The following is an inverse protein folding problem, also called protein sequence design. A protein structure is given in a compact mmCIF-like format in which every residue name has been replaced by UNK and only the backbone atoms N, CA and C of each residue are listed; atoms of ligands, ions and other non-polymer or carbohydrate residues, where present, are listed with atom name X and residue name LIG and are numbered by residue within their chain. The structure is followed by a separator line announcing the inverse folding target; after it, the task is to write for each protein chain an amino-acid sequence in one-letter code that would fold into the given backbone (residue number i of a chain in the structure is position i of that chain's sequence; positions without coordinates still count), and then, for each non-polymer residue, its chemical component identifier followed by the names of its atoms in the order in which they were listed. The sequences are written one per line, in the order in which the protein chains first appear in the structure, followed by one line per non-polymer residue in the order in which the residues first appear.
data_IF_142843221253
#
_entry.id   IF_142843221253
#
_cell.length_a   1.000
_cell.length_b   1.000
_cell.length_c   1.000
_cell.angle_alpha   90.00
_cell.angle_beta   90.00
_cell.angle_gamma   90.00
#
_symmetry.space_group_name_H-M   'P 1'
#
loop_
_entity.id
_entity.type
_entity.pdbx_description
1 polymer ?
#
# COMPACT_ATOMS: atom_id res chain seq x y z
N UNK A 1 -7.55 2.91 -47.72
CA UNK A 1 -6.90 1.36 -46.79
C UNK A 1 -6.91 2.27 -45.38
N UNK A 2 -8.44 1.94 -44.93
CA UNK A 2 -7.88 2.52 -43.28
C UNK A 2 -7.39 1.40 -42.23
N UNK A 3 -7.45 -0.20 -42.93
CA UNK A 3 -7.14 -1.07 -42.28
C UNK A 3 -5.95 -0.84 -40.74
N UNK A 4 -4.73 -0.23 -41.45
CA UNK A 4 -3.38 0.22 -40.16
C UNK A 4 -3.66 0.98 -39.16
N UNK A 5 -4.59 1.68 -39.69
CA UNK A 5 -5.21 2.90 -38.59
C UNK A 5 -6.06 2.08 -37.40
N UNK A 6 -7.03 1.61 -37.52
CA UNK A 6 -7.83 0.68 -36.83
C UNK A 6 -6.94 -0.09 -36.23
N UNK A 7 -5.82 -0.81 -36.80
CA UNK A 7 -4.95 -1.85 -35.76
C UNK A 7 -4.12 -1.25 -35.03
N UNK A 8 -4.11 0.31 -34.77
CA UNK A 8 -3.67 1.08 -33.71
C UNK A 8 -4.41 1.03 -32.54
N UNK A 9 -5.37 1.70 -32.96
CA UNK A 9 -6.34 1.11 -31.92
C UNK A 9 -6.99 0.04 -31.42
N UNK A 10 -6.97 -1.14 -32.23
CA UNK A 10 -7.08 -2.56 -31.52
C UNK A 10 -5.46 -3.07 -30.93
N UNK A 11 -4.33 -2.31 -31.50
CA UNK A 11 -3.31 -2.39 -30.86
C UNK A 11 -3.16 -2.15 -28.91
N UNK A 12 -3.52 -0.63 -29.20
CA UNK A 12 -3.73 0.12 -27.92
C UNK A 12 -4.86 -0.68 -26.91
N UNK A 13 -5.92 -1.40 -27.28
CA UNK A 13 -7.11 -2.18 -26.72
C UNK A 13 -6.34 -3.55 -26.15
N UNK A 14 -5.46 -3.81 -26.69
CA UNK A 14 -4.33 -4.90 -26.01
C UNK A 14 -4.36 -5.07 -25.14
N UNK A 15 -3.71 -3.76 -24.42
CA UNK A 15 -3.55 -3.43 -23.08
C UNK A 15 -4.37 -2.83 -22.12
N UNK A 16 -4.49 -3.43 -21.38
CA UNK A 16 -5.46 -3.43 -19.97
C UNK A 16 -5.36 -1.93 -19.89
N UNK A 17 -4.60 -1.49 -19.29
CA UNK A 17 -4.31 0.50 -19.17
C UNK A 17 -4.67 1.40 -20.33
N UNK A 18 -4.50 0.79 -21.80
CA UNK A 18 -5.04 1.65 -22.85
C UNK A 18 -6.30 1.07 -23.64
N UNK A 19 -7.18 0.06 -23.23
CA UNK A 19 -8.37 0.12 -23.64
C UNK A 19 -9.63 1.03 -23.79
N UNK A 20 -9.46 2.15 -23.10
CA UNK A 20 -10.29 3.41 -23.06
C UNK A 20 -9.66 4.50 -24.35
N UNK A 21 -8.66 4.34 -24.36
CA UNK A 21 -7.67 5.43 -24.80
C UNK A 21 -7.73 4.35 -26.53
N UNK A 22 -7.76 3.46 -26.65
CA UNK A 22 -8.05 2.80 -27.98
C UNK A 22 -9.52 2.33 -28.31
N UNK A 23 -10.52 2.53 -27.79
CA UNK A 23 -11.85 2.39 -28.41
C UNK A 23 -11.99 3.98 -28.66
N UNK A 24 -11.86 4.90 -27.85
CA UNK A 24 -12.08 6.68 -28.37
C UNK A 24 -11.52 6.63 -29.48
N UNK A 25 -9.81 6.63 -29.58
CA UNK A 25 -9.56 6.49 -31.03
C UNK A 25 -10.15 5.63 -32.05
N UNK A 26 -10.94 5.03 -31.89
CA UNK A 26 -11.32 3.61 -32.77
C UNK A 26 -12.74 4.52 -33.35
N UNK A 27 -13.34 4.62 -32.15
CA UNK A 27 -14.85 5.56 -32.27
C UNK A 27 -14.52 6.86 -33.05
N UNK A 28 -13.35 7.76 -32.42
CA UNK A 28 -13.42 8.88 -33.52
C UNK A 28 -12.70 8.74 -35.16
N UNK A 29 -11.96 7.96 -35.27
CA UNK A 29 -11.78 7.59 -36.31
C UNK A 29 -12.33 7.43 -37.19
N UNK A 30 -13.69 5.61 -36.24
CA UNK A 30 -14.46 5.66 -37.44
C UNK A 30 -15.88 6.52 -37.68
N UNK A 31 -15.90 7.73 -36.80
CA UNK A 31 -16.61 8.59 -36.88
C UNK A 31 -16.05 9.52 -38.33
N UNK A 32 -15.09 10.26 -38.46
CA UNK A 32 -14.13 10.50 -39.30
C UNK A 32 -14.47 9.82 -40.61
N UNK A 33 -14.13 8.52 -40.99
CA UNK A 33 -14.01 7.95 -42.24
C UNK A 33 -15.68 7.35 -42.55
N UNK A 34 -16.69 8.16 -41.87
CA UNK A 34 -18.23 7.56 -41.93
C UNK A 34 -18.75 7.76 -43.34
N UNK A 35 -19.11 7.19 -44.47
CA UNK A 35 -19.08 7.64 -46.03
C UNK A 35 -20.14 8.36 -46.20
N UNK A 36 -21.23 8.37 -44.98
CA UNK A 36 -22.60 9.30 -45.39
C UNK A 36 -22.65 11.05 -44.54
N UNK A 37 -21.52 11.18 -43.77
CA UNK A 37 -21.43 12.25 -43.36
C UNK A 37 -21.00 13.03 -44.13
N UNK A 38 -21.50 14.30 -44.54
CA UNK A 38 -21.22 15.26 -45.41
C UNK A 38 -20.41 16.19 -44.88
N UNK A 39 -19.00 15.79 -43.84
CA UNK A 39 -17.99 16.29 -43.96
C UNK A 39 -17.54 17.42 -44.35
N UNK A 40 -18.08 18.38 -45.38
CA UNK A 40 -17.25 19.67 -45.87
C UNK A 40 -16.02 19.91 -45.26
N UNK A 41 -15.01 19.13 -44.74
CA UNK A 41 -14.18 19.79 -44.28
C UNK A 41 -12.93 20.81 -44.78
N UNK A 42 -13.97 22.12 -45.08
CA UNK A 42 -13.17 23.47 -45.29
C UNK A 42 -11.74 23.44 -44.10
N UNK A 43 -10.69 23.02 -44.79
CA UNK A 43 -9.26 23.43 -43.90
C UNK A 43 -9.20 24.49 -43.01
N UNK A 44 -9.72 25.40 -43.43
CA UNK A 44 -9.61 26.67 -42.70
C UNK A 44 -11.11 26.37 -41.94
N UNK A 45 -12.35 25.97 -41.88
CA UNK A 45 -13.15 25.77 -40.96
C UNK A 45 -12.71 25.04 -39.51
N UNK A 46 -12.36 23.47 -40.06
CA UNK A 46 -11.13 22.60 -39.34
C UNK A 46 -10.46 23.16 -38.15
N UNK A 47 -9.81 24.34 -38.95
CA UNK A 47 -8.63 25.32 -38.50
C UNK A 47 -9.04 26.17 -37.20
N UNK A 48 -10.37 26.88 -37.35
CA UNK A 48 -11.13 27.01 -36.34
C UNK A 48 -11.63 26.63 -35.41
N UNK A 49 -12.27 25.41 -35.81
CA UNK A 49 -13.11 24.55 -34.43
C UNK A 49 -12.45 23.50 -33.86
N UNK A 50 -11.38 22.95 -34.37
CA UNK A 50 -10.24 21.72 -34.14
C UNK A 50 -9.84 22.57 -32.61
N UNK A 51 -9.22 23.62 -32.31
CA UNK A 51 -8.97 24.29 -30.68
C UNK A 51 -9.56 24.02 -30.05
N UNK A 52 -10.87 24.20 -29.77
CA UNK A 52 -11.87 23.94 -28.86
C UNK A 52 -11.95 22.81 -28.19
N UNK A 53 -12.11 21.63 -28.90
CA UNK A 53 -12.19 20.05 -27.97
C UNK A 53 -10.70 20.08 -27.68
N UNK A 54 -9.89 20.49 -28.57
CA UNK A 54 -8.26 20.06 -27.74
C UNK A 54 -8.05 20.78 -26.60
N UNK A 55 -8.68 22.21 -26.54
CA UNK A 55 -8.52 23.00 -25.04
C UNK A 55 -9.14 22.51 -24.25
N UNK A 56 -10.42 21.69 -24.27
CA UNK A 56 -11.22 21.47 -23.75
C UNK A 56 -10.75 20.18 -22.99
N UNK A 57 -9.98 19.19 -23.59
CA UNK A 57 -9.00 17.97 -23.38
C UNK A 57 -8.31 18.58 -22.40
N UNK A 58 -7.24 19.33 -23.22
CA UNK A 58 -6.23 19.74 -22.42
C UNK A 58 -6.04 20.71 -20.91
N UNK A 59 -7.56 21.12 -20.74
CA UNK A 59 -7.69 21.99 -20.10
C UNK A 59 -8.53 20.65 -19.15
N UNK A 60 -9.31 19.76 -19.16
CA UNK A 60 -9.57 18.11 -18.96
C UNK A 60 -8.57 17.50 -17.95
N UNK A 61 -7.31 17.57 -18.73
CA UNK A 61 -6.48 16.57 -18.50
C UNK A 61 -5.61 17.66 -17.65
N UNK A 62 -5.53 18.34 -17.51
CA UNK A 62 -4.73 19.69 -16.67
C UNK A 62 -5.50 19.56 -15.08
N UNK A 63 -6.73 19.66 -15.77
CA UNK A 63 -7.70 19.47 -13.97
C UNK A 63 -7.66 18.12 -13.49
N UNK A 64 -7.67 16.71 -13.92
CA UNK A 64 -7.51 15.56 -13.90
C UNK A 64 -5.45 15.28 -12.68
N UNK A 65 -4.57 16.19 -13.60
CA UNK A 65 -3.37 16.06 -13.09
C UNK A 65 -3.12 17.21 -12.13
N UNK A 66 -4.01 18.38 -11.70
CA UNK A 66 -4.19 19.49 -10.63
C UNK A 66 -4.74 18.84 -9.47
N UNK A 67 -5.91 18.92 -9.96
CA UNK A 67 -7.09 18.66 -8.93
C UNK A 67 -7.07 16.94 -8.17
N UNK A 68 -6.86 16.47 -9.03
CA UNK A 68 -6.59 14.30 -9.02
C UNK A 68 -5.01 14.45 -8.62
N UNK A 69 -4.34 14.94 -7.86
CA UNK A 69 -2.62 14.41 -7.67
C UNK A 69 -2.31 13.19 -6.87
N UNK A 70 -3.16 12.15 -7.04
CA UNK A 70 -2.92 10.85 -6.65
C UNK A 70 -2.54 9.73 -7.18
N UNK A 71 -1.25 10.20 -7.79
CA UNK A 71 -0.08 9.21 -8.30
C UNK A 71 -0.53 7.70 -7.44
N UNK A 72 -0.94 6.71 -8.06
CA UNK A 72 -1.60 5.68 -8.13
C UNK A 72 -0.33 4.90 -6.84
N UNK A 73 0.83 5.12 -7.15
CA UNK A 73 1.82 4.72 -6.24
C UNK A 73 1.82 5.66 -4.83
N UNK A 74 1.26 6.66 -4.82
CA UNK A 74 1.15 7.59 -3.55
C UNK A 74 0.42 6.93 -2.79
N UNK A 75 -0.94 6.96 -3.39
CA UNK A 75 -1.86 6.21 -2.49
C UNK A 75 -1.37 4.93 -1.84
N UNK A 76 -0.41 3.91 -2.38
CA UNK A 76 -0.09 2.92 -2.24
C UNK A 76 0.35 2.96 -0.53
N UNK A 77 1.90 3.88 -1.41
CA UNK A 77 2.89 4.24 0.07
C UNK A 77 1.72 4.86 1.45
N UNK A 78 0.66 5.72 1.10
CA UNK A 78 0.10 6.31 2.45
C UNK A 78 -0.17 4.94 2.64
N UNK A 79 -0.92 4.08 2.47
CA UNK A 79 -1.73 2.75 3.20
C UNK A 79 -0.53 2.29 3.68
N UNK A 80 0.71 2.06 3.09
CA UNK A 80 1.71 1.50 3.97
C UNK A 80 2.12 2.15 5.02
N UNK A 81 2.08 3.56 5.06
CA UNK A 81 2.83 4.36 6.11
C UNK A 81 1.42 4.69 7.28
N UNK A 82 0.15 4.03 7.13
CA UNK A 82 -1.00 4.23 7.59
C UNK A 82 -0.65 3.04 8.50
N UNK A 83 -0.51 1.85 7.75
CA UNK A 83 -0.14 0.24 8.69
C UNK A 83 0.83 0.50 9.77
N UNK A 84 2.46 1.10 9.16
CA UNK A 84 3.39 1.48 9.63
C UNK A 84 2.98 2.15 11.12
N UNK A 85 2.15 3.55 10.70
CA UNK A 85 1.66 4.21 12.17
C UNK A 85 0.95 3.35 12.76
N UNK A 86 0.08 2.15 12.91
CA UNK A 86 -0.84 1.37 13.44
C UNK A 86 0.26 0.55 14.35
N UNK A 87 1.23 0.17 13.82
CA UNK A 87 2.15 -0.82 14.16
C UNK A 87 3.07 -0.22 15.45
N UNK A 88 3.37 0.94 15.28
CA UNK A 88 4.26 1.46 16.18
C UNK A 88 3.03 2.21 17.49
N UNK A 89 1.70 2.46 17.10
CA UNK A 89 0.88 2.33 18.16
C UNK A 89 0.68 1.57 19.18
N UNK A 90 0.69 0.04 18.29
CA UNK A 90 0.91 -0.87 18.92
C UNK A 90 1.83 -1.60 19.91
N UNK A 91 2.76 -0.97 19.50
CA UNK A 91 4.23 -1.12 20.18
C UNK A 91 4.08 -0.24 21.70
N UNK A 92 2.63 0.65 21.49
CA UNK A 92 2.96 1.54 22.65
C UNK A 92 2.67 0.47 24.08
N UNK A 93 3.61 0.91 25.37
CA UNK A 93 3.16 -0.10 26.39
C UNK A 93 2.06 0.47 26.74
N UNK A 94 1.64 -0.37 27.86
CA UNK A 94 0.42 -0.11 28.72
C UNK A 94 -1.23 0.51 28.11
N UNK A 95 -1.19 0.02 26.66
CA UNK A 95 -2.16 0.52 25.64
C UNK A 95 -2.78 -0.59 25.36
N UNK A 96 -4.45 -0.66 26.05
CA UNK A 96 -5.63 -1.18 25.81
C UNK A 96 -5.66 -1.31 24.67
N UNK A 97 -5.58 -2.11 23.48
CA UNK A 97 -6.10 -1.92 22.35
C UNK A 97 -6.67 -3.50 21.55
N UNK A 98 -8.06 -3.25 21.79
CA UNK A 98 -8.79 -4.54 21.43
C UNK A 98 -8.61 -5.26 20.01
N UNK A 99 -8.02 -6.52 20.19
CA UNK A 99 -7.49 -7.42 18.97
C UNK A 99 -8.78 -7.26 18.12
N UNK A 100 -9.89 -7.14 18.08
CA UNK A 100 -10.98 -7.06 17.19
C UNK A 100 -10.90 -6.18 16.51
N UNK A 101 -10.93 -5.11 17.20
CA UNK A 101 -10.57 -3.47 16.27
C UNK A 101 -9.26 -3.71 15.55
N UNK A 102 -8.10 -4.27 15.87
CA UNK A 102 -6.85 -4.36 15.30
C UNK A 102 -6.89 -5.17 13.96
N UNK A 103 -8.00 -6.55 14.20
CA UNK A 103 -8.19 -7.37 13.37
C UNK A 103 -8.54 -6.57 12.17
N UNK A 104 -9.94 -6.15 12.49
CA UNK A 104 -11.07 -5.26 11.54
C UNK A 104 -9.96 -4.18 10.61
N UNK A 105 -9.44 -3.27 11.38
CA UNK A 105 -8.56 -2.30 10.83
C UNK A 105 -7.91 -2.57 9.75
N UNK A 106 -6.84 -3.91 10.20
CA UNK A 106 -5.45 -4.35 9.71
C UNK A 106 -6.09 -5.03 8.32
N UNK A 107 -7.26 -6.24 8.44
CA UNK A 107 -7.95 -6.82 7.17
C UNK A 107 -8.95 -4.95 5.98
N UNK A 108 -9.21 -4.62 7.00
CA UNK A 108 -9.44 -3.29 5.44
C UNK A 108 -8.48 -2.67 4.63
N UNK A 109 -7.24 -2.36 5.35
CA UNK A 109 -6.34 -1.96 4.94
C UNK A 109 -5.53 -2.61 4.20
N UNK A 110 -5.55 -4.07 4.21
CA UNK A 110 -4.91 -5.20 3.73
C UNK A 110 -5.45 -5.60 2.33
N UNK A 111 -6.95 -5.15 2.38
CA UNK A 111 -7.82 -5.54 1.03
C UNK A 111 -7.44 -3.99 0.45
N UNK A 112 -7.59 -2.99 0.86
CA UNK A 112 -7.87 -1.54 0.22
C UNK A 112 -6.48 -1.71 -0.59
N UNK A 113 -5.44 -2.22 0.18
CA UNK A 113 -3.63 -2.38 -0.50
C UNK A 113 -3.68 -3.30 -1.72
N UNK A 114 -4.40 -4.34 -1.76
CA UNK A 114 -4.70 -5.85 -2.92
C UNK A 114 -5.54 -4.58 -3.76
N UNK A 115 -6.62 -3.98 -3.55
CA UNK A 115 -7.33 -3.96 -4.82
C UNK A 115 -6.48 -2.44 -5.26
N UNK A 116 -5.71 -1.82 -4.71
CA UNK A 116 -5.09 -1.19 -5.37
C UNK A 116 -3.90 -1.64 -6.15
N UNK A 117 -3.52 -2.40 -5.66
CA UNK A 117 -2.12 -2.97 -6.29
C UNK A 117 -2.55 -3.51 -7.73
N UNK A 118 -3.58 -3.82 -7.87
CA UNK A 118 -4.35 -4.64 -9.11
C UNK A 118 -4.22 -3.36 -9.95
N UNK A 119 -4.54 -2.46 -9.40
CA UNK A 119 -4.87 -0.90 -10.45
C UNK A 119 -3.42 -0.49 -10.90
N UNK A 120 -2.54 -1.02 -10.33
CA UNK A 120 -1.45 0.03 -11.02
C UNK A 120 -0.63 -0.77 -11.70
N UNK A 121 -0.91 -2.07 -12.17
CA UNK A 121 -0.36 -2.86 -12.78
C UNK A 121 1.47 -3.51 -12.16
N UNK A 122 1.72 -3.48 -10.73
CA UNK A 122 2.66 -3.66 -10.22
C UNK A 122 2.27 -5.07 -9.65
N UNK A 123 3.69 -5.82 -9.40
CA UNK A 123 3.47 -7.30 -9.01
C UNK A 123 2.76 -7.41 -7.73
N UNK A 124 1.67 -7.40 -7.43
CA UNK A 124 0.62 -7.68 -6.14
C UNK A 124 1.08 -8.53 -5.01
N UNK A 125 2.33 -9.46 -5.27
CA UNK A 125 2.78 -10.22 -4.22
C UNK A 125 3.67 -9.01 -3.58
N UNK A 126 4.65 -7.92 -3.33
CA UNK A 126 5.43 -7.73 -2.55
C UNK A 126 4.60 -6.83 -1.30
N UNK A 127 3.54 -6.31 -1.92
CA UNK A 127 2.42 -5.38 -0.82
C UNK A 127 1.76 -6.23 -0.41
N UNK A 128 1.56 -7.17 -0.98
CA UNK A 128 0.05 -8.25 0.04
C UNK A 128 0.81 -8.94 1.01
N UNK A 129 2.48 -9.64 0.60
CA UNK A 129 3.24 -10.22 1.85
C UNK A 129 3.34 -9.26 2.81
N UNK A 130 3.73 -7.68 2.45
CA UNK A 130 4.14 -6.96 3.87
C UNK A 130 2.68 -6.38 4.47
N UNK A 131 1.80 -6.56 3.97
CA UNK A 131 0.41 -6.27 4.48
C UNK A 131 0.10 -7.47 5.02
N UNK A 132 0.37 -8.56 5.10
CA UNK A 132 0.04 -10.12 5.84
C UNK A 132 1.01 -10.70 7.24
N UNK A 133 2.35 -9.92 6.87
CA UNK A 133 3.19 -9.96 7.65
C UNK A 133 2.88 -8.90 8.97
N UNK A 134 2.68 -7.48 8.53
CA UNK A 134 2.18 -6.71 9.16
C UNK A 134 1.10 -6.83 9.94
N UNK A 135 -0.05 -7.59 9.69
CA UNK A 135 -1.10 -7.88 10.44
C UNK A 135 -0.86 -9.13 11.73
N UNK A 136 0.27 -10.08 11.05
CA UNK A 136 0.39 -11.18 11.99
C UNK A 136 1.21 -10.20 13.32
N UNK A 137 2.23 -9.63 12.73
CA UNK A 137 3.33 -8.69 13.86
C UNK A 137 1.67 -8.23 14.71
N UNK A 138 1.06 -7.13 14.43
CA UNK A 138 0.22 -6.63 15.62
C UNK A 138 -0.69 -7.60 16.13
N UNK A 139 -0.86 -8.91 15.63
CA UNK A 139 -1.52 -9.63 16.53
C UNK A 139 -0.14 -10.20 17.90
N UNK A 140 1.00 -10.44 17.06
CA UNK A 140 2.20 -10.99 18.35
C UNK A 140 2.56 -9.47 19.11
N UNK A 141 2.40 -8.11 18.79
CA UNK A 141 2.79 -7.38 19.51
C UNK A 141 1.33 -6.53 20.57
N UNK A 142 0.18 -7.33 20.47
CA UNK A 142 -0.77 -6.93 21.61
C UNK A 142 -0.66 -8.54 22.30
N UNK A 143 -0.21 -9.92 21.86
CA UNK A 143 0.24 -10.92 22.84
C UNK A 143 1.27 -10.56 23.50
N UNK A 144 2.48 -10.27 23.24
CA UNK A 144 3.32 -9.93 23.50
C UNK A 144 3.22 -8.51 24.93
N UNK A 145 2.41 -7.30 24.26
CA UNK A 145 2.03 -6.79 25.46
C UNK A 145 1.30 -7.41 26.64
N UNK A 146 0.28 -8.08 26.55
CA UNK A 146 -0.41 -9.15 27.49
C UNK A 146 0.52 -9.84 28.46
N UNK A 147 1.70 -10.46 28.04
CA UNK A 147 2.69 -11.38 28.70
C UNK A 147 3.40 -10.44 29.21
N UNK A 148 3.86 -9.31 29.16
CA UNK A 148 4.76 -7.80 29.65
C UNK A 148 3.65 -7.31 30.76
N UNK A 149 2.60 -7.43 30.77
CA UNK A 149 1.77 -7.04 31.94
C UNK A 149 1.29 -8.04 32.81
N UNK A 150 1.48 -9.29 32.36
CA UNK A 150 1.03 -10.32 33.31
C UNK A 150 2.92 -10.68 34.19
N UNK A 151 4.12 -9.68 33.84
CA UNK A 151 5.03 -10.03 34.63
C UNK A 151 5.58 -9.39 35.70
N UNK A 152 5.98 -9.26 36.93
CA UNK A 152 6.02 -8.75 37.55
C UNK A 152 6.92 -6.96 37.36
N UNK A 153 6.65 -5.84 38.10
CA UNK A 153 6.90 -4.62 37.48
C UNK A 153 8.56 -4.27 37.70
N UNK A 154 8.65 -4.74 38.82
CA UNK A 154 10.83 -5.40 38.95
C UNK A 154 11.32 -6.42 38.48
N UNK A 155 10.21 -7.03 36.91
CA UNK A 155 10.91 -7.63 35.82
C UNK A 155 12.16 -7.14 35.55
N UNK A 156 13.39 -7.34 34.79
CA UNK A 156 14.26 -6.75 33.89
C UNK A 156 14.17 -7.28 32.36
N UNK A 157 13.47 -7.97 32.49
CA UNK A 157 12.84 -8.21 31.04
C UNK A 157 11.80 -7.21 30.75
N UNK A 158 11.07 -7.45 31.66
CA UNK A 158 10.04 -6.70 31.40
C UNK A 158 10.02 -5.03 31.08
N UNK A 159 11.16 -4.74 32.05
CA UNK A 159 11.96 -3.44 31.65
C UNK A 159 12.51 -3.33 30.37
N UNK A 160 13.02 -3.99 30.22
CA UNK A 160 13.94 -4.06 28.37
C UNK A 160 12.95 -3.81 27.43
N UNK A 161 12.10 -5.00 27.82
CA UNK A 161 11.05 -5.11 26.24
C UNK A 161 10.01 -4.16 26.05
N UNK A 162 9.72 -3.35 27.53
CA UNK A 162 9.08 -1.90 27.65
C UNK A 162 9.66 -0.67 26.66
N UNK A 163 11.13 -0.88 27.01
CA UNK A 163 11.67 0.22 26.53
C UNK A 163 12.16 0.49 24.93
N UNK A 164 12.69 -0.73 24.46
CA UNK A 164 12.62 -1.23 22.95
C UNK A 164 10.93 -1.08 22.20
N UNK A 165 10.30 -1.18 22.57
CA UNK A 165 8.91 -1.52 22.26
C UNK A 165 8.09 0.24 22.18
N UNK A 166 9.06 1.22 23.30
CA UNK A 166 8.41 2.48 23.55
C UNK A 166 9.53 3.31 22.37
N UNK A 167 10.33 2.61 22.40
CA UNK A 167 11.48 3.51 21.43
C UNK A 167 11.11 3.08 19.66
N UNK A 168 10.32 2.12 19.67
CA UNK A 168 9.61 1.70 18.39
C UNK A 168 8.67 2.93 18.39
N UNK A 169 7.66 2.57 19.08
CA UNK A 169 6.42 3.79 19.12
C UNK A 169 6.39 5.41 18.71
N UNK A 170 7.99 5.59 19.36
CA UNK A 170 8.11 6.68 19.41
C UNK A 170 8.89 7.39 18.01
N UNK A 171 9.14 5.93 17.30
CA UNK A 171 10.16 6.59 16.44
C UNK A 171 11.45 6.41 16.22
N UNK A 172 11.93 6.52 17.59
CA UNK A 172 13.43 6.38 17.96
C UNK A 172 14.53 5.43 17.42
N UNK A 173 13.71 4.56 17.62
CA UNK A 173 13.99 2.82 17.15
C UNK A 173 13.88 2.40 15.61
N UNK A 174 14.33 2.39 14.21
CA UNK A 174 14.19 1.97 13.57
C UNK A 174 13.27 -0.22 13.37
N UNK A 175 13.02 -0.53 12.63
CA UNK A 175 12.28 -1.82 12.94
C UNK A 175 12.95 -2.31 12.77
N UNK A 176 14.33 -2.50 12.25
CA UNK A 176 15.09 -3.60 11.93
C UNK A 176 15.78 -3.71 13.11
N UNK A 177 16.47 -2.28 13.70
CA UNK A 177 17.09 -2.39 14.95
C UNK A 177 16.10 -3.05 16.25
N UNK A 178 14.99 -2.64 16.03
CA UNK A 178 13.98 -3.04 17.12
C UNK A 178 13.69 -4.83 16.87
N UNK A 179 14.18 -5.21 15.88
CA UNK A 179 14.05 -6.60 15.36
C UNK A 179 14.80 -7.33 16.35
N UNK A 180 16.56 -6.45 16.04
CA UNK A 180 17.81 -7.02 16.17
C UNK A 180 17.31 -7.28 17.84
N UNK A 181 17.14 -6.04 18.64
CA UNK A 181 17.60 -5.79 19.82
C UNK A 181 15.95 -7.04 20.56
N UNK A 182 14.68 -7.08 20.13
CA UNK A 182 14.01 -8.25 20.11
C UNK A 182 14.64 -9.68 20.17
N UNK A 183 15.31 -9.99 19.04
CA UNK A 183 15.86 -11.55 18.95
C UNK A 183 16.97 -11.50 19.89
N UNK A 184 17.77 -10.79 20.19
CA UNK A 184 18.78 -11.11 21.01
C UNK A 184 18.31 -11.07 22.64
N UNK A 185 16.83 -10.33 22.85
CA UNK A 185 16.27 -11.23 24.01
C UNK A 185 15.64 -12.39 23.80
N UNK A 186 14.92 -12.70 22.83
CA UNK A 186 14.54 -13.72 22.39
C UNK A 186 15.62 -14.88 23.58
N UNK A 187 17.11 -14.85 22.77
CA UNK A 187 18.31 -15.77 23.14
C UNK A 187 18.35 -15.93 24.57
N UNK A 188 18.39 -14.77 25.36
CA UNK A 188 18.42 -14.91 26.70
C UNK A 188 17.47 -15.35 27.47
N UNK A 189 16.33 -14.90 27.64
CA UNK A 189 15.29 -15.06 27.79
C UNK A 189 14.55 -16.64 27.68
N UNK A 190 14.83 -17.67 26.36
CA UNK A 190 14.50 -18.80 26.02
C UNK A 190 15.56 -19.61 27.29
N UNK A 191 16.56 -19.37 27.88
CA UNK A 191 16.59 -20.12 29.34
C UNK A 191 16.35 -20.04 30.50
N UNK A 192 15.55 -19.01 30.35
CA UNK A 192 14.76 -18.89 31.78
C UNK A 192 13.33 -19.84 32.13
N UNK A 193 13.18 -20.67 33.47
CA UNK A 193 12.40 -21.26 33.66
C UNK A 193 10.57 -20.19 33.70
N UNK A 194 9.73 -21.20 32.54
CA UNK A 194 8.66 -20.74 32.49
C UNK A 194 8.72 -19.40 31.40
N UNK A 195 9.33 -19.12 30.93
CA UNK A 195 9.48 -17.99 29.85
C UNK A 195 9.65 -18.11 28.21
N UNK A 196 9.43 -19.50 27.82
CA UNK A 196 9.68 -20.24 26.81
C UNK A 196 8.35 -19.31 25.85
N UNK A 197 7.23 -18.97 26.24
CA UNK A 197 6.00 -18.33 25.62
C UNK A 197 6.60 -16.42 25.11
N UNK A 198 7.16 -15.92 26.19
CA UNK A 198 7.63 -15.11 25.98
C UNK A 198 8.78 -14.75 24.67
N UNK A 199 10.08 -15.77 25.10
CA UNK A 199 11.29 -16.14 23.86
C UNK A 199 10.39 -16.02 22.29
N UNK A 200 9.55 -17.33 22.22
CA UNK A 200 8.61 -17.04 21.35
C UNK A 200 8.18 -16.16 20.76
N UNK A 201 7.60 -15.63 20.87
CA UNK A 201 6.62 -13.86 21.03
C UNK A 201 7.68 -13.07 20.77
N UNK A 202 9.15 -12.66 21.39
CA UNK A 202 10.13 -11.80 20.93
C UNK A 202 10.77 -12.74 19.43
N UNK A 203 10.77 -13.84 19.18
CA UNK A 203 11.59 -14.04 17.74
C UNK A 203 10.56 -14.05 16.82
N UNK A 204 9.38 -13.83 16.90
CA UNK A 204 8.37 -14.16 16.28
C UNK A 204 8.41 -12.26 15.37
N UNK A 205 8.14 -11.34 16.75
CA UNK A 205 8.03 -10.35 16.37
C UNK A 205 9.73 -9.77 15.59
N UNK A 206 10.96 -9.98 16.32
CA UNK A 206 11.99 -9.88 16.07
C UNK A 206 12.28 -10.56 14.67
N UNK A 207 11.99 -11.72 14.22
CA UNK A 207 12.03 -12.15 12.41
C UNK A 207 10.97 -11.06 11.73
N UNK A 208 9.83 -11.14 11.80
CA UNK A 208 9.31 -9.93 11.01
C UNK A 208 9.68 -8.55 11.12
N UNK A 209 9.52 -8.43 11.81
CA UNK A 209 10.36 -7.22 11.98
C UNK A 209 11.55 -6.63 11.37
N UNK A 210 13.18 -7.40 11.04
CA UNK A 210 13.93 -7.46 10.23
C UNK A 210 13.62 -7.99 8.79
N UNK A 211 12.34 -8.57 8.44
CA UNK A 211 11.75 -8.78 7.09
C UNK A 211 10.54 -8.01 6.52
N UNK A 212 10.34 -7.19 7.11
CA UNK A 212 9.44 -6.05 6.61
C UNK A 212 9.50 -5.53 5.12
N UNK A 213 9.24 -5.73 4.29
CA UNK A 213 9.17 -5.21 2.74
C UNK A 213 9.08 -3.60 2.40
N UNK A 214 8.77 -2.90 3.38
CA UNK A 214 8.70 -1.38 3.48
C UNK A 214 10.03 -0.54 3.36
N UNK A 215 10.65 -0.72 2.29
CA UNK A 215 11.84 0.08 1.80
C UNK A 215 11.84 0.92 0.12
#
# INVERSE_FOLDING_TARGET
ALAPFLLIGCLAMAERDKVIIGTDFGAVFLLLTAPDWPLQIDAMAFLHLAPGPTLGALTAAAGFYFILPTGPQRRLRDIEKLIEGDLRRLSRPGRELSEAKWRTRALHRALKLVLRTSAVGQPERRPVYGAIMAMNLGVDLLALNRQLDALPADDVYRRTITEVLAGLADETLPFEQAGDRLLSLAVEVVHQPGRAKLADLLQRCGLVLQSLPWR
#
